data_IF_108207669608
#
_entry.id   IF_108207669608
#
_cell.length_a   1.000
_cell.length_b   1.000
_cell.length_c   1.000
_cell.angle_alpha   90.00
_cell.angle_beta   90.00
_cell.angle_gamma   90.00
#
_symmetry.space_group_name_H-M   'P 1'
#
loop_
_entity.id
_entity.type
_entity.pdbx_description
1 polymer ?
#
# COMPACT_ATOMS: atom_id res chain seq x y z
N UNK A 1 -3.21 15.62 9.84
CA UNK A 1 -2.09 14.80 10.01
C UNK A 1 -1.94 13.58 9.22
N UNK A 2 -2.88 12.33 9.35
CA UNK A 2 -2.78 11.20 8.35
C UNK A 2 -2.56 10.85 7.29
N UNK A 3 -3.60 11.92 6.64
CA UNK A 3 -3.13 12.18 5.00
C UNK A 3 -1.80 12.23 4.47
N UNK A 4 -1.11 13.06 5.47
CA UNK A 4 0.53 13.50 5.00
C UNK A 4 1.00 12.26 5.17
N UNK A 5 0.76 11.06 6.09
CA UNK A 5 1.30 9.72 6.17
C UNK A 5 1.03 8.92 4.61
N UNK A 6 -0.12 9.15 4.22
CA UNK A 6 -0.79 8.09 2.92
C UNK A 6 0.14 9.06 1.80
N UNK A 7 -0.04 9.93 1.28
CA UNK A 7 0.93 11.11 0.28
C UNK A 7 2.54 10.40 0.46
N UNK A 8 2.89 10.22 1.60
CA UNK A 8 4.33 9.92 1.46
C UNK A 8 4.54 8.26 1.43
N UNK A 9 3.67 7.47 1.74
CA UNK A 9 3.64 6.42 1.13
C UNK A 9 3.39 6.39 -1.01
N UNK A 10 2.39 6.64 -1.01
CA UNK A 10 2.49 7.14 -2.80
C UNK A 10 3.77 7.43 -3.46
N UNK A 11 4.57 8.39 -2.74
CA UNK A 11 5.28 9.34 -3.19
C UNK A 11 6.82 7.89 -3.01
N UNK A 12 6.71 7.25 -1.66
CA UNK A 12 7.73 6.26 -1.72
C UNK A 12 7.60 5.29 -2.81
N UNK A 13 6.61 4.66 -3.29
CA UNK A 13 5.85 3.55 -4.23
C UNK A 13 6.16 3.85 -5.33
N UNK A 14 5.81 5.63 -5.86
CA UNK A 14 6.11 6.14 -6.68
C UNK A 14 7.94 6.17 -7.26
N UNK A 15 8.72 6.31 -6.39
CA UNK A 15 9.72 6.84 -6.29
C UNK A 15 10.85 5.34 -6.56
N UNK A 16 10.44 4.17 -5.70
CA UNK A 16 11.00 2.79 -5.74
C UNK A 16 10.18 2.15 -7.73
N UNK A 17 9.30 2.06 -7.52
CA UNK A 17 8.77 1.56 -8.71
C UNK A 17 9.28 2.12 -9.77
N UNK A 18 9.54 3.53 -10.22
CA UNK A 18 10.73 4.33 -10.95
C UNK A 18 11.91 3.88 -11.15
N UNK A 19 13.04 3.72 -9.75
CA UNK A 19 13.76 3.50 -9.85
C UNK A 19 14.33 1.91 -10.07
N UNK A 20 13.06 1.22 -9.32
CA UNK A 20 13.30 -0.56 -9.71
C UNK A 20 13.14 -0.76 -11.36
N UNK A 21 11.95 0.00 -12.65
CA UNK A 21 12.03 -0.31 -13.53
C UNK A 21 13.80 0.50 -14.05
N UNK A 22 14.10 1.03 -13.81
CA UNK A 22 15.55 1.33 -14.25
C UNK A 22 16.67 -0.17 -14.40
N UNK A 23 16.33 -0.30 -13.25
CA UNK A 23 17.28 -1.39 -12.64
C UNK A 23 16.81 -2.58 -13.28
N UNK A 24 15.64 -2.71 -13.51
CA UNK A 24 15.16 -4.04 -14.42
C UNK A 24 15.72 -3.68 -15.67
N UNK A 25 15.64 -2.58 -16.43
CA UNK A 25 16.20 -2.83 -17.99
C UNK A 25 17.73 -3.14 -17.88
N UNK A 26 18.26 -2.63 -16.78
CA UNK A 26 19.67 -2.90 -16.37
C UNK A 26 19.94 -4.45 -16.28
N UNK A 27 19.22 -5.52 -16.04
CA UNK A 27 19.16 -6.81 -15.70
C UNK A 27 20.11 -6.85 -14.32
N UNK A 28 19.97 -5.66 -13.48
CA UNK A 28 20.85 -6.08 -12.16
C UNK A 28 20.35 -7.41 -11.03
N UNK A 29 20.94 -7.60 -10.38
CA UNK A 29 20.70 -8.47 -9.28
C UNK A 29 19.58 -8.46 -8.37
N UNK A 30 18.55 -8.98 -7.75
CA UNK A 30 17.31 -9.22 -7.33
C UNK A 30 17.77 -8.27 -5.76
N UNK A 31 18.85 -8.53 -5.34
CA UNK A 31 19.17 -7.06 -4.04
C UNK A 31 19.16 -5.83 -4.06
N UNK A 32 19.49 -5.45 -5.26
CA UNK A 32 19.30 -4.23 -5.54
C UNK A 32 17.55 -3.65 -5.66
N UNK A 33 16.27 -4.50 -5.87
CA UNK A 33 15.23 -4.19 -5.67
C UNK A 33 15.38 -3.98 -3.95
N UNK A 34 15.46 -5.21 -3.71
CA UNK A 34 15.67 -4.89 -1.80
C UNK A 34 16.05 -3.50 -1.58
N UNK A 35 17.13 -3.37 -1.86
CA UNK A 35 17.42 -1.92 -1.30
C UNK A 35 17.26 -0.65 -1.44
N UNK A 36 16.06 -0.66 -2.88
CA UNK A 36 15.65 0.44 -3.56
C UNK A 36 14.44 0.44 -2.90
N UNK A 37 13.89 -0.45 -2.28
CA UNK A 37 12.55 -0.44 -2.17
C UNK A 37 12.35 -0.04 -0.51
N UNK A 38 13.34 -0.57 0.34
CA UNK A 38 13.70 -0.41 1.53
C UNK A 38 14.59 1.15 2.26
N UNK A 39 15.13 1.35 1.25
CA UNK A 39 16.03 2.82 1.01
C UNK A 39 14.90 3.91 0.52
N UNK A 40 14.18 3.75 -0.61
CA UNK A 40 12.78 4.53 -0.96
C UNK A 40 11.83 4.67 0.42
N UNK A 41 11.56 3.83 1.39
CA UNK A 41 10.47 3.83 2.25
C UNK A 41 11.53 4.30 3.49
N UNK A 42 12.69 4.38 3.74
CA UNK A 42 13.54 4.98 4.99
C UNK A 42 13.50 6.00 4.70
N UNK A 43 14.12 6.32 3.72
CA UNK A 43 14.50 8.04 3.63
C UNK A 43 13.08 8.32 3.47
N UNK A 44 12.11 8.50 2.82
CA UNK A 44 10.62 9.31 3.14
C UNK A 44 10.25 8.80 4.38
N UNK A 45 10.23 8.05 5.13
CA UNK A 45 9.87 7.81 6.60
C UNK A 45 11.06 9.28 7.61
N UNK A 46 12.48 8.74 7.42
CA UNK A 46 13.21 9.86 7.42
C UNK A 46 13.15 11.19 7.30
N UNK A 47 12.13 12.00 5.94
CA UNK A 47 12.21 13.13 5.86
C UNK A 47 10.77 13.57 6.89
N UNK A 48 10.12 12.60 6.88
CA UNK A 48 8.44 12.95 7.72
C UNK A 48 9.08 12.91 9.42
N UNK A 49 9.86 12.17 10.02
CA UNK A 49 10.38 12.12 11.20
C UNK A 49 10.93 13.49 11.94
N UNK A 50 11.62 14.31 10.61
CA UNK A 50 12.39 15.35 11.00
C UNK A 50 11.98 16.54 11.88
N UNK A 51 10.68 16.78 11.59
CA UNK A 51 9.93 17.49 12.12
C UNK A 51 8.43 16.92 13.05
N UNK A 52 8.07 15.41 14.14
CA UNK A 52 7.11 15.19 13.50
C UNK A 52 6.85 14.22 15.14
N UNK A 53 7.31 14.51 15.96
CA UNK A 53 6.71 14.03 16.97
C UNK A 53 4.78 13.52 17.01
N UNK A 54 4.41 14.57 16.77
CA UNK A 54 2.78 15.22 16.15
C UNK A 54 2.68 13.92 15.35
N UNK A 55 3.29 13.49 14.11
CA UNK A 55 2.79 12.10 13.89
C UNK A 55 3.09 10.75 14.55
N UNK A 56 3.70 11.14 14.95
CA UNK A 56 4.81 9.93 15.42
C UNK A 56 3.61 9.23 16.50
N UNK A 57 2.86 10.12 17.40
CA UNK A 57 1.49 10.12 18.44
C UNK A 57 0.89 9.22 17.55
N UNK A 58 0.13 10.11 16.66
CA UNK A 58 -0.87 10.17 15.85
C UNK A 58 -0.84 8.09 15.35
N UNK A 59 0.39 8.03 14.54
CA UNK A 59 0.24 7.14 14.80
C UNK A 59 0.29 5.60 15.43
N UNK A 60 1.15 6.05 16.37
CA UNK A 60 1.06 5.82 17.94
C UNK A 60 -0.30 4.94 18.33
N UNK A 61 -1.06 5.92 18.68
CA UNK A 61 -2.43 5.83 19.14
C UNK A 61 -3.20 4.84 17.92
N UNK A 62 -3.31 5.29 16.97
CA UNK A 62 -3.84 4.18 15.99
C UNK A 62 -3.02 2.81 16.04
N UNK A 63 -2.18 2.43 16.28
CA UNK A 63 -1.68 1.09 16.58
C UNK A 63 -1.96 0.77 17.66
N UNK A 64 -1.80 1.22 19.02
CA UNK A 64 -2.62 1.17 20.16
C UNK A 64 -4.18 0.77 20.27
N UNK A 65 -5.01 1.75 19.51
CA UNK A 65 -5.88 1.00 19.18
C UNK A 65 -6.40 -0.39 18.51
N UNK A 66 -5.56 -0.59 17.66
CA UNK A 66 -5.50 -2.07 16.75
C UNK A 66 -5.07 -3.32 18.06
N UNK A 67 -4.43 -3.00 18.53
CA UNK A 67 -3.89 -3.62 20.06
C UNK A 67 -4.94 -4.70 20.60
N UNK A 68 -6.36 -3.44 20.81
CA UNK A 68 -7.33 -3.89 21.47
C UNK A 68 -8.27 -4.94 21.09
N UNK A 69 -7.84 -5.34 19.52
CA UNK A 69 -8.61 -6.04 18.83
C UNK A 69 -8.81 -7.46 18.99
N UNK A 70 -10.19 -8.62 19.33
CA UNK A 70 -10.19 -9.30 19.36
C UNK A 70 -8.45 -10.83 18.74
N UNK A 71 -8.03 -11.89 19.10
CA UNK A 71 -7.50 -12.59 18.64
C UNK A 71 -7.42 -12.88 17.36
N UNK A 72 -8.77 -13.70 17.06
CA UNK A 72 -9.18 -13.92 15.91
C UNK A 72 -9.41 -12.64 14.86
N UNK A 73 -9.59 -11.45 14.54
CA UNK A 73 -9.39 -10.07 14.40
C UNK A 73 -8.22 -9.85 13.65
N UNK A 74 -7.41 -9.76 14.66
CA UNK A 74 -5.54 -9.72 13.88
C UNK A 74 -5.19 -10.68 13.34
N UNK A 75 -5.92 -12.34 13.32
CA UNK A 75 -4.96 -12.95 12.34
C UNK A 75 -5.66 -12.84 11.27
N UNK A 76 -7.16 -12.28 11.24
CA UNK A 76 -8.07 -12.13 9.94
C UNK A 76 -7.02 -11.08 9.22
N UNK A 77 -6.66 -9.65 10.06
CA UNK A 77 -6.34 -8.65 9.58
C UNK A 77 -4.70 -9.08 8.97
N UNK A 78 -4.11 -10.06 9.48
CA UNK A 78 -2.61 -10.56 9.19
C UNK A 78 -2.88 -11.14 8.03
N UNK A 79 -3.74 -12.26 7.89
CA UNK A 79 -3.43 -13.17 6.80
C UNK A 79 -4.66 -12.03 5.31
N UNK A 80 -5.44 -11.06 5.47
CA UNK A 80 -5.90 -9.88 4.41
C UNK A 80 -4.39 -9.31 4.10
N UNK A 81 -3.20 -8.97 4.98
CA UNK A 81 -2.16 -8.27 4.59
C UNK A 81 -1.16 -8.73 4.01
N UNK A 82 -0.55 -10.32 4.73
CA UNK A 82 0.57 -11.34 4.69
C UNK A 82 0.27 -11.91 3.49
N UNK A 83 -1.07 -12.39 3.52
CA UNK A 83 -1.27 -13.95 2.23
C UNK A 83 -1.46 -13.81 1.58
N UNK A 84 -1.56 -12.28 0.43
CA UNK A 84 -1.21 -12.45 -0.82
C UNK A 84 -0.01 -11.94 -0.95
N UNK A 85 0.84 -11.70 -0.17
CA UNK A 85 2.27 -11.39 -0.55
C UNK A 85 3.12 -12.75 -0.13
N UNK A 86 2.74 -13.51 0.99
CA UNK A 86 3.30 -14.73 0.85
C UNK A 86 2.83 -15.94 -0.21
N UNK A 87 1.94 -15.51 -0.93
CA UNK A 87 1.69 -16.13 -2.03
C UNK A 87 2.49 -16.05 -3.29
N UNK A 88 3.03 -14.91 -3.36
CA UNK A 88 4.21 -14.67 -4.38
C UNK A 88 5.35 -15.48 -4.26
N UNK A 89 5.64 -15.72 -3.11
CA UNK A 89 6.67 -16.51 -3.26
C UNK A 89 6.57 -18.00 -3.91
N UNK A 90 5.32 -18.45 -3.59
CA UNK A 90 4.85 -19.65 -4.37
C UNK A 90 4.70 -19.29 -6.20
N UNK A 91 3.93 -18.35 -6.34
CA UNK A 91 3.10 -17.97 -8.04
C UNK A 91 3.36 -16.66 -8.31
N UNK A 92 4.97 -16.36 -8.40
CA UNK A 92 5.57 -14.88 -8.59
C UNK A 92 4.98 -14.49 -9.78
N UNK A 93 4.60 -15.11 -10.97
CA UNK A 93 3.70 -14.46 -12.45
C UNK A 93 2.33 -13.99 -11.17
N UNK A 94 1.89 -14.06 -10.50
CA UNK A 94 0.83 -13.28 -10.10
C UNK A 94 0.89 -12.11 -9.32
N UNK A 95 2.32 -11.40 -9.17
CA UNK A 95 2.85 -10.68 -8.36
C UNK A 95 1.93 -9.34 -8.91
N UNK A 96 1.58 -8.84 -10.37
CA UNK A 96 0.77 -7.83 -10.07
C UNK A 96 -0.21 -7.31 -9.37
N UNK A 97 -0.95 -8.70 -9.66
CA UNK A 97 -2.32 -8.95 -8.89
C UNK A 97 -2.62 -9.13 -6.91
N UNK A 98 -1.63 -9.58 -7.07
CA UNK A 98 -1.50 -10.22 -5.81
C UNK A 98 -0.85 -8.76 -4.90
N UNK A 99 0.07 -7.85 -5.41
CA UNK A 99 0.05 -6.68 -4.79
C UNK A 99 -1.03 -5.67 -5.02
N UNK A 100 -1.93 -5.58 -5.60
CA UNK A 100 -3.27 -5.26 -5.75
C UNK A 100 -4.29 -5.90 -4.40
N UNK A 101 -4.17 -7.41 -4.60
CA UNK A 101 -4.94 -8.03 -3.61
C UNK A 101 -4.39 -7.60 -2.27
N UNK A 102 -3.28 -7.61 -1.91
CA UNK A 102 -2.88 -7.61 -0.55
C UNK A 102 -3.26 -6.31 -0.36
N UNK A 103 -2.79 -5.30 -0.96
CA UNK A 103 -3.13 -3.45 -0.17
C UNK A 103 -4.75 -3.83 -0.36
N UNK A 104 -5.10 -4.18 -0.68
CA UNK A 104 -6.59 -3.70 -1.19
C UNK A 104 -7.39 -4.53 -0.13
N UNK A 105 -6.96 -6.12 0.40
CA UNK A 105 -7.61 -6.43 1.17
C UNK A 105 -7.50 -5.88 2.56
N UNK A 106 -6.02 -5.59 2.78
CA UNK A 106 -5.25 -5.18 4.30
C UNK A 106 -6.16 -3.78 5.06
N UNK A 107 -5.76 -2.88 3.76
CA UNK A 107 -6.56 -1.74 3.88
C UNK A 107 -8.18 -1.81 4.38
N UNK A 108 -9.00 -2.46 3.79
CA UNK A 108 -10.34 -2.89 3.96
C UNK A 108 -10.76 -3.34 4.89
N UNK A 109 -9.58 -4.92 5.47
CA UNK A 109 -10.11 -5.29 6.59
C UNK A 109 -9.63 -4.73 7.87
N UNK A 110 -8.54 -3.65 7.48
CA UNK A 110 -8.33 -2.53 8.74
C UNK A 110 -9.07 -1.51 8.88
N UNK A 111 -9.80 -1.00 7.80
CA UNK A 111 -11.62 0.10 7.80
C UNK A 111 -11.98 -0.90 8.64
N UNK A 112 -12.67 -1.88 8.48
CA UNK A 112 -13.55 -2.79 9.09
C UNK A 112 -13.72 -3.27 10.39
N UNK A 113 -12.44 -3.39 10.61
CA UNK A 113 -12.23 -3.92 12.10
C UNK A 113 -11.94 -2.62 12.78
N UNK A 114 -11.28 -1.49 12.34
CA UNK A 114 -11.75 -0.34 13.40
C UNK A 114 -13.04 0.16 13.48
N UNK A 115 -13.77 -0.10 12.14
CA UNK A 115 -14.98 0.81 12.70
C UNK A 115 -15.83 -0.42 13.51
N UNK A 116 -16.00 -1.38 13.16
CA UNK A 116 -16.81 -2.72 14.59
C UNK A 116 -15.81 -2.68 15.54
N UNK A 117 -14.70 -2.69 16.30
CA UNK A 117 -14.15 -2.69 17.23
C UNK A 117 -13.41 -1.30 17.95
N UNK A 118 -13.27 -0.34 17.44
CA UNK A 118 -13.36 0.70 17.78
C UNK A 118 -13.97 1.71 17.16
N UNK A 119 -15.07 1.68 16.53
CA UNK A 119 -15.94 2.66 16.35
C UNK A 119 -15.45 3.91 15.51
N UNK A 120 -13.98 3.61 14.77
CA UNK A 120 -13.50 4.75 14.45
C UNK A 120 -13.68 4.49 12.60
N UNK A 121 -13.98 5.45 11.65
CA UNK A 121 -14.01 5.35 10.70
C UNK A 121 -13.02 6.07 10.13
N UNK A 122 -11.88 5.40 9.04
CA UNK A 122 -11.10 5.39 8.84
C UNK A 122 -11.32 5.23 6.98
N UNK A 123 -11.97 6.44 6.14
CA UNK A 123 -12.26 6.34 4.67
C UNK A 123 -10.96 6.39 4.23
N UNK A 124 -10.26 6.76 4.86
CA UNK A 124 -8.81 6.79 4.21
C UNK A 124 -8.17 5.83 3.59
N UNK A 125 -8.36 4.89 4.72
CA UNK A 125 -8.17 3.35 4.15
C UNK A 125 -9.18 2.39 2.84
N UNK A 126 -10.16 2.72 3.43
CA UNK A 126 -11.26 2.10 2.78
C UNK A 126 -10.93 2.39 1.20
N UNK A 127 -10.92 3.94 0.56
CA UNK A 127 -10.64 4.31 -0.53
C UNK A 127 -9.28 3.73 -0.81
N UNK A 128 -8.00 3.50 -0.46
CA UNK A 128 -7.24 3.02 -1.08
C UNK A 128 -7.47 1.37 -1.36
N UNK A 129 -8.00 0.96 -0.49
CA UNK A 129 -8.33 -0.43 -0.28
C UNK A 129 -9.29 -0.90 -1.65
N UNK A 130 -10.68 0.07 -1.87
CA UNK A 130 -10.93 -0.21 -2.80
C UNK A 130 -10.61 0.01 -4.49
N UNK A 131 -9.68 1.41 -4.51
CA UNK A 131 -9.43 1.93 -5.49
C UNK A 131 -8.41 0.60 -6.18
N UNK A 132 -7.15 0.02 -5.11
CA UNK A 132 -6.65 -1.02 -5.42
C UNK A 132 -7.15 -2.11 -5.94
N UNK A 133 -8.62 -2.77 -5.16
CA UNK A 133 -9.20 -3.72 -5.62
C UNK A 133 -10.09 -3.17 -7.34
N UNK A 134 -10.44 -2.40 -7.43
CA UNK A 134 -10.81 -1.66 -8.47
C UNK A 134 -10.18 -1.90 -9.86
N UNK A 135 -8.77 -1.67 -9.51
CA UNK A 135 -7.64 -1.69 -10.59
C UNK A 135 -6.82 -2.79 -11.12
N UNK A 136 -7.70 -4.26 -10.17
CA UNK A 136 -7.40 -5.58 -10.96
C UNK A 136 -7.94 -5.78 -12.21
N UNK A 137 -8.91 -5.58 -12.46
CA UNK A 137 -9.54 -6.43 -13.79
C UNK A 137 -8.81 -5.02 -14.73
N UNK A 138 -8.25 -4.00 -14.58
CA UNK A 138 -7.39 -3.04 -15.52
C UNK A 138 -6.20 -3.51 -16.20
N UNK A 139 -5.91 -3.97 -14.56
CA UNK A 139 -4.36 -4.67 -14.99
C UNK A 139 -4.21 -5.91 -15.28
N UNK A 140 -5.16 -6.99 -15.03
CA UNK A 140 -5.57 -8.00 -15.78
C UNK A 140 -5.95 -7.93 -17.73
N UNK A 141 -6.97 -6.75 -17.88
CA UNK A 141 -7.23 -6.85 -19.03
C UNK A 141 -5.78 -6.43 -19.77
N UNK A 142 -5.03 -5.47 -19.61
CA UNK A 142 -3.74 -4.99 -20.05
C UNK A 142 -3.10 -6.70 -20.28
N UNK A 143 -2.65 -6.77 -19.20
CA UNK A 143 -2.08 -8.43 -19.25
C UNK A 143 -2.44 -9.25 -20.74
N UNK A 144 -4.03 -9.39 -20.94
CA UNK A 144 -4.40 -9.71 -21.37
C UNK A 144 -4.75 -9.76 -23.28
N UNK A 145 -4.73 -8.67 -22.63
CA UNK A 145 -5.32 -8.02 -24.94
C UNK A 145 -4.10 -6.80 -25.44
N UNK A 146 -3.45 -6.63 -24.76
CA UNK A 146 -2.08 -6.09 -24.86
C UNK A 146 -1.17 -6.80 -24.83
N UNK A 147 -1.34 -8.29 -25.05
CA UNK A 147 -0.68 -9.46 -25.63
C UNK A 147 0.79 -9.05 -26.63
N UNK A 148 1.13 -8.32 -26.46
CA UNK A 148 2.61 -7.73 -27.04
C UNK A 148 3.59 -7.26 -26.24
N UNK A 149 2.72 -6.95 -24.69
CA UNK A 149 3.77 -6.52 -24.44
C UNK A 149 3.49 -6.95 -22.94
N UNK A 150 4.45 -7.85 -22.09
CA UNK A 150 5.45 -7.98 -21.52
C UNK A 150 4.68 -7.79 -19.66
N UNK A 151 4.89 -8.99 -19.10
CA UNK A 151 4.91 -8.91 -18.11
C UNK A 151 4.66 -7.56 -17.18
N UNK A 152 6.46 -7.32 -17.21
CA UNK A 152 6.93 -6.17 -16.59
C UNK A 152 5.65 -4.89 -16.91
N UNK A 153 4.91 -4.51 -17.91
CA UNK A 153 3.66 -3.46 -17.40
C UNK A 153 2.93 -3.46 -16.58
N UNK A 154 2.35 -4.93 -16.64
CA UNK A 154 1.56 -5.15 -15.23
C UNK A 154 1.93 -5.05 -14.56
N UNK A 155 3.45 -5.40 -14.03
CA UNK A 155 3.74 -5.03 -12.70
C UNK A 155 4.12 -3.57 -12.51
N UNK A 156 4.48 -3.01 -13.64
CA UNK A 156 4.58 -1.15 -13.56
C UNK A 156 3.17 -0.70 -12.83
N UNK A 157 2.12 -1.30 -13.85
CA UNK A 157 0.55 -0.55 -13.43
C UNK A 157 0.39 -0.86 -12.28
N UNK A 158 0.22 -1.96 -11.77
CA UNK A 158 -0.11 -2.28 -10.48
C UNK A 158 0.87 -1.42 -9.18
N UNK A 159 1.91 -1.20 -9.83
CA UNK A 159 2.54 -0.08 -8.50
C UNK A 159 1.93 1.49 -8.74
N UNK A 160 1.82 1.60 -9.92
CA UNK A 160 1.21 3.49 -10.16
C UNK A 160 -0.10 3.16 -9.37
N UNK A 161 -1.00 2.25 -10.06
CA UNK A 161 -2.45 2.20 -9.25
C UNK A 161 -2.37 2.41 -7.59
N UNK A 162 -1.47 1.00 -6.87
CA UNK A 162 -0.84 1.59 -5.75
C UNK A 162 -0.81 2.78 -5.28
N UNK A 163 0.00 3.25 -5.63
CA UNK A 163 0.39 4.89 -5.47
C UNK A 163 -0.35 5.70 -5.55
N UNK A 164 -1.01 5.62 -6.66
CA UNK A 164 -2.03 6.70 -6.83
C UNK A 164 -3.62 6.26 -5.82
N UNK A 165 -3.52 4.74 -5.11
CA UNK A 165 -4.77 4.67 -4.14
C UNK A 165 -4.37 5.13 -3.04
N UNK A 166 -2.90 5.17 -2.84
CA UNK A 166 -2.22 5.95 -1.65
C UNK A 166 -2.34 7.37 -1.36
N UNK A 167 -2.02 8.12 -2.76
CA UNK A 167 -2.57 9.40 -2.87
C UNK A 167 -3.58 9.71 -2.89
N UNK A 168 -4.87 9.12 -3.63
CA UNK A 168 -6.41 9.42 -3.14
C UNK A 168 -6.37 9.21 -1.62
N UNK A 169 -6.73 8.47 -0.76
CA UNK A 169 -6.85 8.48 0.61
C UNK A 169 -6.15 9.34 1.14
N UNK A 170 -5.17 9.94 0.62
CA UNK A 170 -3.99 10.90 1.31
C UNK A 170 -4.60 12.05 1.20
N UNK A 171 -4.99 12.66 0.28
CA UNK A 171 -6.01 13.95 -0.72
C UNK A 171 -7.63 14.09 0.27
N UNK A 172 -7.71 12.69 0.35
CA UNK A 172 -9.44 12.74 1.46
C UNK A 172 -8.96 12.79 2.48
N UNK A 173 -8.07 11.96 3.31
CA UNK A 173 -7.84 12.37 4.73
C UNK A 173 -7.33 14.22 5.11
N UNK A 174 -6.59 14.61 3.99
CA UNK A 174 -6.34 16.22 4.55
C UNK A 174 -7.45 17.03 4.00
N UNK A 175 -8.12 16.43 3.32
CA UNK A 175 -9.72 17.64 3.06
C UNK A 175 -10.65 17.50 4.45
N UNK A 176 -10.47 16.42 4.75
CA UNK A 176 -11.16 16.12 6.03
C UNK A 176 -10.94 16.71 7.01
N UNK A 177 -11.55 18.39 7.60
CA UNK A 177 -11.26 18.92 8.61
C UNK A 177 -11.28 18.53 9.83
N UNK A 178 -10.59 18.57 10.56
CA UNK A 178 -10.20 18.04 11.78
C UNK A 178 -11.71 18.06 12.59
N UNK A 179 -12.08 16.99 13.13
CA UNK A 179 -13.59 16.85 13.91
C UNK A 179 -13.10 17.59 15.42
N UNK A 180 -13.07 18.87 15.47
CA UNK A 180 -13.11 19.55 16.84
C UNK A 180 -14.29 18.57 18.24
#
# INVERSE_FOLDING_TARGET
MFGIFFIFIAISIAIAAIISEIVSINKAPFYYYLIIWVGSFAITFISLFHDKLTLARSIKTRMENSIRWPKRAKVLNGVCWAGPFATIAIFPYLLPYLVLIGIGLGNVSTYVLLKIFNRISNQEQLIVGLVSIAAIPIVYGVHLDLLVVKEDIAIILSRIFVSFAYALGGIYALRQKPNQ
#
